data_IF_481848843204
#
_entry.id   IF_481848843204
#
_cell.length_a   1.000
_cell.length_b   1.000
_cell.length_c   1.000
_cell.angle_alpha   90.00
_cell.angle_beta   90.00
_cell.angle_gamma   90.00
#
_symmetry.space_group_name_H-M   'P 1'
#
loop_
_entity.id
_entity.type
_entity.pdbx_description
1 polymer ?
#
# COMPACT_ATOMS: atom_id res chain seq x y z
N UNK A 1 1.61 15.06 16.43
CA UNK A 1 2.35 14.28 15.40
C UNK A 1 3.08 12.92 16.70
N UNK A 2 2.50 11.79 15.93
CA UNK A 2 4.14 10.78 16.87
C UNK A 2 5.01 11.16 16.83
N UNK A 3 5.96 11.96 17.20
CA UNK A 3 7.13 12.32 17.43
C UNK A 3 7.89 11.52 18.52
N UNK A 4 7.22 10.78 19.03
CA UNK A 4 7.85 9.96 20.24
C UNK A 4 7.42 8.52 19.50
N UNK A 5 8.51 7.54 19.13
CA UNK A 5 8.38 6.27 18.59
C UNK A 5 7.43 5.41 20.12
N UNK A 6 7.63 5.77 21.52
CA UNK A 6 7.17 5.10 22.63
C UNK A 6 5.77 5.44 22.84
N UNK A 7 5.13 6.54 21.94
CA UNK A 7 3.78 7.14 22.05
C UNK A 7 2.60 5.90 21.82
N UNK A 8 3.15 4.78 21.60
CA UNK A 8 1.86 4.23 20.77
C UNK A 8 0.91 3.29 22.20
N UNK A 9 -0.43 3.69 21.94
CA UNK A 9 -1.23 3.40 23.01
C UNK A 9 -1.54 1.78 22.64
N UNK A 10 -0.97 1.21 23.75
CA UNK A 10 -0.44 -0.53 23.84
C UNK A 10 -1.79 -1.42 23.34
N UNK A 11 -3.08 -0.72 23.61
CA UNK A 11 -4.21 -1.54 22.88
C UNK A 11 -4.13 -1.54 21.34
N UNK A 12 -3.55 -0.83 20.34
CA UNK A 12 -3.50 -0.14 19.07
C UNK A 12 -2.02 -1.04 18.88
N UNK A 13 -0.85 -1.13 19.80
CA UNK A 13 0.14 -1.54 18.99
C UNK A 13 0.20 -3.55 18.66
N UNK A 14 0.04 -3.55 17.64
CA UNK A 14 0.10 -4.80 17.13
C UNK A 14 1.06 -6.08 17.53
N UNK A 15 2.59 -5.11 18.17
CA UNK A 15 4.22 -5.82 18.03
C UNK A 15 4.01 -5.74 19.61
N UNK A 16 3.06 -5.05 20.41
CA UNK A 16 3.25 -5.18 21.39
C UNK A 16 2.69 -6.83 22.68
N UNK A 17 3.70 -7.65 22.78
CA UNK A 17 3.04 -8.58 23.78
C UNK A 17 2.02 -8.46 24.82
N UNK A 18 1.72 -7.48 25.17
CA UNK A 18 0.72 -7.06 26.31
C UNK A 18 -0.30 -6.55 25.81
N UNK A 19 -0.56 -6.22 24.01
CA UNK A 19 -1.56 -6.03 23.66
C UNK A 19 -2.70 -6.78 23.86
N UNK A 20 -4.10 -6.17 24.69
CA UNK A 20 -5.16 -7.23 24.80
C UNK A 20 -5.85 -8.00 23.49
N UNK A 21 -5.82 -7.44 22.34
CA UNK A 21 -6.61 -7.80 21.10
C UNK A 21 -5.14 -8.84 20.51
N UNK A 22 -5.37 -9.94 20.53
CA UNK A 22 -4.05 -10.65 19.19
C UNK A 22 -4.88 -11.80 18.52
N UNK A 23 -4.20 -12.01 17.58
CA UNK A 23 -4.53 -12.66 16.35
C UNK A 23 -4.88 -14.08 16.82
N UNK A 24 -6.17 -14.82 16.47
CA UNK A 24 -7.11 -14.04 15.12
C UNK A 24 -7.97 -12.92 15.72
N UNK A 25 -7.81 -11.61 15.49
CA UNK A 25 -8.52 -10.56 16.02
C UNK A 25 -10.28 -10.70 15.44
N UNK A 26 -10.39 -9.75 16.53
CA UNK A 26 -12.15 -9.87 16.39
C UNK A 26 -12.92 -8.70 15.08
N UNK A 27 -13.76 -8.97 14.73
CA UNK A 27 -14.10 -8.42 13.73
C UNK A 27 -14.14 -6.58 14.47
N UNK A 28 -14.57 -6.66 15.86
CA UNK A 28 -14.98 -5.29 16.60
C UNK A 28 -12.91 -4.39 16.75
N UNK A 29 -12.44 -5.24 17.16
CA UNK A 29 -10.69 -4.67 17.07
C UNK A 29 -10.56 -4.15 15.39
N UNK A 30 -10.98 -4.91 14.85
CA UNK A 30 -10.96 -4.87 13.48
C UNK A 30 -11.52 -3.31 12.57
N UNK A 31 -12.14 -3.03 13.17
CA UNK A 31 -13.08 -2.00 13.21
C UNK A 31 -12.59 -0.94 13.53
N UNK A 32 -12.07 -0.74 15.12
CA UNK A 32 -11.70 -0.18 16.14
C UNK A 32 -10.15 0.17 15.31
N UNK A 33 -9.60 -0.51 14.97
CA UNK A 33 -7.94 0.02 14.56
C UNK A 33 -8.38 0.19 13.24
N UNK A 34 -8.61 0.24 12.23
CA UNK A 34 -8.99 0.95 11.06
C UNK A 34 -9.29 2.50 11.36
N UNK A 35 -10.03 2.43 12.16
CA UNK A 35 -11.12 4.17 12.56
C UNK A 35 -10.21 4.67 13.10
N UNK A 36 -8.95 4.35 14.02
CA UNK A 36 -7.51 4.70 14.91
C UNK A 36 -6.68 5.25 13.85
N UNK A 37 -6.00 4.18 12.93
CA UNK A 37 -5.32 4.69 11.90
C UNK A 37 -5.73 6.00 11.29
N UNK A 38 -6.88 6.04 10.64
CA UNK A 38 -7.40 7.10 9.54
C UNK A 38 -7.65 8.30 10.83
N UNK A 39 -7.81 8.22 11.70
CA UNK A 39 -7.76 9.12 13.09
C UNK A 39 -6.52 9.75 13.27
N UNK A 40 -5.34 9.07 13.39
CA UNK A 40 -4.04 9.40 13.20
C UNK A 40 -3.78 9.90 12.18
N UNK A 41 -3.98 9.40 10.59
CA UNK A 41 -3.39 10.19 9.48
C UNK A 41 -4.03 11.94 9.15
N UNK A 42 -5.45 12.00 10.08
CA UNK A 42 -6.08 12.92 10.00
C UNK A 42 -5.51 13.80 10.21
N UNK A 43 -4.75 14.11 11.79
CA UNK A 43 -3.76 14.62 12.49
C UNK A 43 -2.64 14.81 11.75
N UNK A 44 -1.67 13.74 11.44
CA UNK A 44 -0.68 14.14 10.76
C UNK A 44 -0.68 14.97 9.01
N UNK A 45 -1.82 14.93 8.37
CA UNK A 45 -2.44 15.76 7.78
C UNK A 45 -2.79 16.93 7.79
N UNK A 46 -3.50 17.14 8.71
CA UNK A 46 -3.46 18.41 9.35
C UNK A 46 -2.54 19.37 9.86
N UNK A 47 -2.08 18.50 10.31
CA UNK A 47 -0.35 19.62 10.90
C UNK A 47 0.60 19.56 9.57
N UNK A 48 0.56 18.55 8.42
CA UNK A 48 1.55 18.73 7.13
C UNK A 48 0.78 20.09 7.06
N UNK A 49 -0.94 20.42 6.70
CA UNK A 49 -1.24 21.06 6.15
C UNK A 49 -0.55 22.64 6.67
N UNK A 50 -0.96 22.94 8.06
CA UNK A 50 -0.74 23.85 8.91
C UNK A 50 1.29 24.27 8.16
N UNK A 51 1.99 23.04 8.31
CA UNK A 51 3.20 23.04 8.32
C UNK A 51 3.60 24.01 6.99
N UNK A 52 2.76 23.23 5.49
CA UNK A 52 2.58 23.78 4.19
C UNK A 52 2.78 25.12 4.26
N UNK A 53 1.37 25.36 4.94
CA UNK A 53 0.87 26.74 5.08
C UNK A 53 1.99 28.42 5.84
N UNK A 54 2.51 27.80 6.86
CA UNK A 54 3.62 28.69 7.59
C UNK A 54 4.85 29.01 6.44
N UNK A 55 4.81 28.67 5.36
CA UNK A 55 5.68 29.07 4.46
C UNK A 55 4.88 29.76 3.02
N UNK A 56 3.93 30.01 3.56
CA UNK A 56 2.97 30.19 2.26
C UNK A 56 3.36 31.81 1.60
N UNK A 57 3.38 31.44 -0.16
CA UNK A 57 4.10 32.57 -0.57
C UNK A 57 5.52 31.96 -1.30
N UNK A 58 6.27 31.41 -0.89
CA UNK A 58 7.42 30.68 -1.23
C UNK A 58 7.59 29.06 -1.41
N UNK A 59 6.99 29.28 -2.77
CA UNK A 59 7.26 27.71 -3.86
C UNK A 59 8.47 26.94 -2.97
N UNK A 60 9.33 27.54 -2.94
CA UNK A 60 10.32 26.52 -2.53
C UNK A 60 10.94 26.32 -1.46
N UNK A 61 10.12 26.62 -0.47
CA UNK A 61 10.39 26.03 0.91
C UNK A 61 9.98 24.52 1.09
N UNK A 62 10.15 23.75 1.62
CA UNK A 62 9.93 22.71 1.61
C UNK A 62 10.28 21.67 3.66
N UNK A 63 9.54 20.76 3.96
CA UNK A 63 9.66 20.00 5.47
C UNK A 63 10.04 18.78 5.38
N UNK A 64 10.86 17.91 5.55
CA UNK A 64 10.50 16.60 5.59
C UNK A 64 10.48 16.14 7.00
N UNK A 65 9.87 15.11 7.57
CA UNK A 65 9.37 14.58 8.86
C UNK A 65 9.71 13.23 8.78
N UNK A 66 9.79 12.84 9.68
CA UNK A 66 9.55 11.07 9.92
C UNK A 66 7.67 10.54 10.88
N UNK A 67 7.73 9.47 10.13
CA UNK A 67 6.12 8.75 10.66
C UNK A 67 6.98 7.59 11.17
N UNK A 68 6.11 7.09 12.56
CA UNK A 68 6.63 5.84 13.05
C UNK A 68 5.51 5.00 13.14
N UNK A 69 5.74 3.65 12.71
CA UNK A 69 4.84 2.50 12.85
C UNK A 69 3.99 2.39 11.30
N UNK A 70 4.69 2.53 10.17
CA UNK A 70 4.07 2.34 8.87
C UNK A 70 3.91 1.04 8.50
N UNK A 71 4.18 -0.24 9.43
CA UNK A 71 3.67 -1.51 8.95
C UNK A 71 2.61 -2.28 9.49
N UNK A 72 1.60 -1.61 10.59
CA UNK A 72 1.12 -2.13 11.59
C UNK A 72 -0.54 -2.65 10.65
N UNK A 73 -0.56 -3.54 9.54
CA UNK A 73 -1.51 -4.04 9.27
C UNK A 73 -1.82 -5.52 9.60
N UNK A 74 -2.92 -5.58 10.66
CA UNK A 74 -3.52 -7.29 11.06
C UNK A 74 -3.30 -8.00 10.36
N UNK A 75 -3.73 -7.97 9.02
CA UNK A 75 -3.46 -9.12 7.94
C UNK A 75 -1.90 -9.84 7.76
N UNK A 76 -1.14 -8.92 8.00
CA UNK A 76 0.62 -9.57 8.88
C UNK A 76 0.63 -10.91 9.91
N UNK A 77 -0.30 -10.58 10.35
CA UNK A 77 0.00 -11.33 11.67
C UNK A 77 -1.41 -12.30 12.00
N UNK A 78 -2.68 -12.38 10.98
CA UNK A 78 -3.69 -12.67 11.03
C UNK A 78 -3.96 -13.30 9.58
N UNK A 79 -3.60 -14.17 9.34
CA UNK A 79 -3.87 -15.09 7.40
C UNK A 79 -5.12 -15.12 7.42
N UNK A 80 -6.22 -15.40 8.84
CA UNK A 80 -7.60 -15.69 8.18
C UNK A 80 -8.00 -14.33 7.17
N UNK A 81 -7.59 -12.79 7.74
CA UNK A 81 -7.85 -11.60 7.36
C UNK A 81 -7.33 -11.86 5.45
N UNK A 82 -7.97 -11.49 4.74
CA UNK A 82 -7.93 -11.74 3.01
C UNK A 82 -7.07 -12.89 2.67
N UNK A 83 -7.35 -14.11 3.02
CA UNK A 83 -6.71 -15.04 3.28
C UNK A 83 -6.06 -15.66 1.64
N UNK A 84 -4.64 -15.65 1.43
CA UNK A 84 -4.22 -15.88 -0.16
C UNK A 84 -2.53 -16.41 0.61
N UNK A 85 -1.80 -17.18 -0.34
CA UNK A 85 -1.00 -18.06 -0.54
C UNK A 85 0.21 -17.20 0.09
N UNK A 86 -0.10 -16.02 0.82
CA UNK A 86 1.16 -15.54 1.45
C UNK A 86 1.72 -16.06 2.98
N UNK A 87 2.97 -16.43 3.18
CA UNK A 87 3.56 -16.87 4.21
C UNK A 87 2.80 -15.99 5.32
N UNK A 88 2.29 -16.90 6.64
CA UNK A 88 1.84 -15.95 7.62
C UNK A 88 2.99 -15.37 8.27
N UNK A 89 2.98 -14.15 8.98
CA UNK A 89 3.86 -13.43 9.76
C UNK A 89 4.61 -12.70 9.11
N UNK A 90 4.17 -12.34 7.46
CA UNK A 90 5.30 -12.13 6.37
C UNK A 90 4.55 -10.55 6.23
N UNK A 91 5.96 -9.62 5.64
CA UNK A 91 5.17 -8.46 4.56
C UNK A 91 6.58 -8.45 3.68
N UNK A 92 6.13 -8.04 2.61
CA UNK A 92 6.97 -7.48 1.22
C UNK A 92 8.61 -7.04 2.08
N UNK A 93 8.66 -6.64 3.31
CA UNK A 93 10.42 -6.33 3.30
C UNK A 93 10.64 -7.51 4.95
N UNK A 94 9.80 -8.43 4.82
CA UNK A 94 10.47 -9.63 5.92
C UNK A 94 9.08 -9.33 7.36
N UNK A 95 9.82 -9.62 8.35
CA UNK A 95 9.05 -9.58 9.36
C UNK A 95 8.08 -8.50 9.34
N UNK A 96 6.76 -8.00 9.69
CA UNK A 96 6.33 -7.25 9.90
C UNK A 96 6.74 -5.99 11.07
N UNK A 97 6.89 -6.49 12.31
CA UNK A 97 7.32 -6.13 13.39
C UNK A 97 8.66 -5.29 13.67
N UNK A 98 9.58 -5.65 12.29
CA UNK A 98 10.53 -5.09 11.89
C UNK A 98 10.93 -4.29 11.06
N UNK A 99 9.96 -4.58 10.45
CA UNK A 99 9.65 -3.63 9.14
C UNK A 99 8.83 -2.23 10.14
N UNK A 100 8.09 -2.34 10.43
CA UNK A 100 7.24 -1.04 11.36
C UNK A 100 8.22 0.17 11.62
N UNK A 101 9.27 -0.36 12.25
CA UNK A 101 9.87 0.69 12.80
C UNK A 101 11.68 0.75 12.56
N UNK A 102 11.33 0.20 11.05
CA UNK A 102 12.85 0.15 9.96
C UNK A 102 12.68 1.39 9.34
N UNK A 103 13.93 2.26 8.89
CA UNK A 103 14.01 3.28 8.41
C UNK A 103 13.70 3.09 6.91
N UNK A 104 13.64 1.85 6.51
CA UNK A 104 12.96 1.41 4.90
C UNK A 104 12.08 1.67 4.71
N UNK A 105 10.49 1.36 5.79
CA UNK A 105 9.59 1.53 5.92
C UNK A 105 8.95 2.61 4.96
N UNK A 106 7.83 2.25 4.11
CA UNK A 106 7.22 3.19 3.12
C UNK A 106 6.70 4.26 4.29
N UNK A 107 6.67 5.69 3.45
CA UNK A 107 6.60 7.00 4.17
C UNK A 107 6.90 7.51 5.57
N UNK A 108 8.11 6.52 5.49
CA UNK A 108 9.03 6.46 7.07
C UNK A 108 9.71 8.04 6.83
N UNK A 109 10.27 8.04 6.17
CA UNK A 109 10.66 9.31 5.62
C UNK A 109 9.70 10.48 4.44
N UNK A 110 9.16 11.18 5.11
CA UNK A 110 8.37 11.88 3.90
C UNK A 110 8.28 13.45 3.97
N UNK A 111 8.22 14.30 2.77
CA UNK A 111 7.26 15.67 3.02
C UNK A 111 6.38 16.25 3.54
N UNK A 112 6.29 17.16 3.45
CA UNK A 112 4.52 17.81 3.88
C UNK A 112 3.70 17.86 2.51
N UNK A 113 4.78 18.25 1.16
CA UNK A 113 3.76 18.06 0.13
C UNK A 113 3.80 16.29 -0.12
N UNK A 114 4.68 15.85 0.19
CA UNK A 114 4.76 14.43 -0.71
C UNK A 114 3.87 13.42 0.40
N UNK A 115 4.00 14.01 1.74
CA UNK A 115 2.63 13.37 2.97
C UNK A 115 1.34 14.04 2.19
N UNK A 116 0.99 14.92 1.85
CA UNK A 116 -0.50 15.23 1.22
C UNK A 116 -0.80 14.79 0.33
N UNK A 117 -0.06 14.48 -0.88
CA UNK A 117 -0.14 14.02 -2.51
C UNK A 117 -0.39 12.71 -2.34
N UNK A 118 0.46 11.85 -1.55
CA UNK A 118 1.09 9.98 -1.68
C UNK A 118 -0.17 9.73 -0.22
N UNK A 119 0.58 9.97 1.21
CA UNK A 119 -0.12 9.27 2.46
C UNK A 119 -1.58 9.64 2.98
N UNK A 120 -1.52 10.81 2.69
CA UNK A 120 -3.15 11.37 3.11
C UNK A 120 -4.06 10.71 3.01
N UNK A 121 -5.04 10.11 3.98
CA UNK A 121 -6.36 9.54 3.80
C UNK A 121 -7.31 10.16 2.72
N UNK A 122 -7.86 11.47 3.13
CA UNK A 122 -8.04 12.36 2.76
C UNK A 122 -7.93 13.21 1.50
N UNK A 123 -6.36 13.22 1.23
CA UNK A 123 -6.31 14.76 0.20
C UNK A 123 -5.08 13.51 -0.91
N UNK A 124 -4.88 12.36 -0.62
CA UNK A 124 -3.96 11.68 -0.97
C UNK A 124 -4.81 11.35 -3.07
N UNK A 125 -3.44 11.69 -3.92
CA UNK A 125 -3.99 11.61 -5.55
C UNK A 125 -3.68 9.94 -5.50
N UNK A 126 -2.74 9.58 -5.35
CA UNK A 126 -2.64 7.96 -5.53
C UNK A 126 -3.43 7.07 -4.87
N UNK A 127 -4.86 7.35 -5.50
CA UNK A 127 -6.02 6.35 -6.09
C UNK A 127 -5.83 5.92 -7.25
N UNK A 128 -5.78 4.37 -7.26
CA UNK A 128 -5.74 3.43 -7.68
C UNK A 128 -6.80 3.18 -8.83
N UNK A 129 -8.02 2.87 -8.07
CA UNK A 129 -9.52 2.74 -8.28
C UNK A 129 -9.76 4.14 -9.22
N UNK A 130 -9.89 5.08 -8.60
CA UNK A 130 -10.40 6.61 -9.41
C UNK A 130 -8.94 6.55 -10.50
N UNK A 131 -8.10 6.70 -10.49
CA UNK A 131 -7.08 6.76 -11.48
C UNK A 131 -7.39 5.49 -12.32
N UNK A 132 -7.89 4.14 -12.26
CA UNK A 132 -7.90 3.34 -13.06
C UNK A 132 -9.22 3.57 -14.23
N UNK A 133 -10.61 4.22 -13.58
CA UNK A 133 -11.56 4.63 -14.42
C UNK A 133 -11.35 5.84 -15.56
N UNK A 134 -9.91 6.73 -15.59
CA UNK A 134 -9.46 7.19 -16.08
C UNK A 134 -8.59 6.21 -17.51
N UNK A 135 -8.51 4.79 -18.00
CA UNK A 135 -8.00 4.24 -18.48
C UNK A 135 -8.17 3.79 -19.79
N UNK A 136 -8.06 4.55 -20.91
CA UNK A 136 -8.79 4.38 -21.95
C UNK A 136 -7.84 3.77 -23.03
N UNK A 137 -6.81 2.93 -23.06
CA UNK A 137 -5.99 2.22 -23.99
C UNK A 137 -6.32 0.45 -23.05
N UNK A 138 -5.71 -0.47 -24.39
CA UNK A 138 -5.93 -2.29 -23.67
C UNK A 138 -4.44 -2.03 -22.35
N UNK A 139 -5.37 -2.76 -21.67
CA UNK A 139 -4.32 -2.61 -20.19
C UNK A 139 -4.58 -4.03 -19.60
N UNK A 140 -3.24 -4.46 -19.00
CA UNK A 140 -3.03 -6.04 -18.21
C UNK A 140 -3.48 -5.17 -16.60
N UNK A 141 -4.13 -5.70 -16.02
CA UNK A 141 -3.68 -6.25 -14.58
C UNK A 141 -2.74 -7.03 -14.25
N UNK A 142 -1.44 -7.06 -13.96
CA UNK A 142 -0.58 -8.26 -13.20
C UNK A 142 -0.87 -8.39 -11.58
N UNK A 143 -1.33 -9.65 -11.34
CA UNK A 143 -1.58 -9.75 -9.74
C UNK A 143 -0.29 -10.59 -9.22
N UNK A 144 -0.22 -11.24 -8.22
CA UNK A 144 0.02 -12.20 -7.19
C UNK A 144 -0.50 -13.00 -6.58
N UNK A 145 -0.15 -14.09 -6.45
CA UNK A 145 -1.80 -14.87 -5.52
C UNK A 145 -1.34 -15.19 -4.03
N UNK A 146 0.35 -14.95 -3.46
CA UNK A 146 1.11 -15.34 -2.49
C UNK A 146 1.96 -13.75 -2.18
N UNK A 147 1.11 -12.64 -2.84
CA UNK A 147 1.60 -10.92 -2.77
C UNK A 147 1.20 -11.12 -0.76
N UNK A 148 2.89 -10.63 -0.67
CA UNK A 148 2.86 -9.78 0.84
C UNK A 148 2.74 -8.39 0.81
N UNK A 149 2.33 -7.32 0.27
CA UNK A 149 1.96 -6.41 0.10
C UNK A 149 0.58 -5.64 -0.32
N UNK A 150 0.52 -6.25 -1.32
CA UNK A 150 -0.81 -5.83 -1.80
C UNK A 150 -1.92 -7.01 -2.36
N UNK A 151 -2.42 -7.21 -1.01
CA UNK A 151 -3.40 -8.91 -1.47
C UNK A 151 -4.52 -8.96 -2.84
N UNK A 152 -4.54 -10.22 -2.80
CA UNK A 152 -5.41 -10.19 -4.61
C UNK A 152 -6.83 -9.65 -4.43
N UNK A 153 -7.37 -8.84 -3.46
CA UNK A 153 -8.33 -8.40 -3.67
C UNK A 153 -8.18 -7.11 -4.09
N UNK A 154 -6.95 -6.59 -3.51
CA UNK A 154 -6.65 -5.26 -4.40
C UNK A 154 -6.54 -5.48 -6.00
N UNK A 155 -5.63 -5.99 -6.63
CA UNK A 155 -6.02 -6.53 -7.97
C UNK A 155 -7.56 -6.54 -8.89
N UNK A 156 -8.11 -7.21 -7.99
CA UNK A 156 -9.53 -7.08 -8.43
C UNK A 156 -10.12 -5.62 -8.22
N UNK A 157 -10.14 -4.89 -7.28
CA UNK A 157 -10.72 -4.10 -7.11
C UNK A 157 -10.53 -2.57 -8.47
N UNK A 158 -8.36 -2.95 -8.72
CA UNK A 158 -8.41 -2.02 -9.82
C UNK A 158 -8.70 -2.03 -10.87
N UNK A 159 -8.83 -3.65 -11.08
CA UNK A 159 -9.21 -3.95 -12.59
C UNK A 159 -10.57 -4.42 -12.51
N UNK A 160 -11.83 -4.50 -11.92
CA UNK A 160 -13.10 -3.98 -11.64
C UNK A 160 -13.09 -2.76 -12.46
N UNK A 161 -12.37 -1.81 -11.50
CA UNK A 161 -12.78 0.38 -11.56
C UNK A 161 -12.47 0.49 -13.29
N UNK A 162 -12.06 -0.24 -14.07
CA UNK A 162 -11.60 0.05 -15.45
C UNK A 162 -12.61 -0.15 -16.31
N UNK A 163 -13.11 0.97 -16.88
CA UNK A 163 -14.71 1.10 -17.79
C UNK A 163 -14.90 -0.10 -18.79
N UNK A 164 -13.57 -0.12 -19.61
CA UNK A 164 -14.26 -0.65 -20.78
C UNK A 164 -13.40 -2.09 -20.38
N UNK A 165 -13.90 -2.94 -21.43
CA UNK A 165 -13.51 -4.44 -21.98
C UNK A 165 -12.40 -4.87 -22.76
N UNK A 166 -11.80 -3.45 -23.02
CA UNK A 166 -10.09 -3.86 -23.53
C UNK A 166 -9.06 -4.18 -22.78
N UNK A 167 -9.08 -5.30 -21.41
CA UNK A 167 -8.22 -5.31 -20.00
C UNK A 167 -8.42 -6.56 -19.97
N UNK A 168 -7.24 -7.22 -19.15
CA UNK A 168 -6.97 -8.56 -18.72
C UNK A 168 -5.92 -8.38 -17.41
N UNK A 169 -6.97 -9.49 -16.82
CA UNK A 169 -6.82 -9.53 -15.11
C UNK A 169 -5.65 -11.27 -15.50
N UNK A 170 -4.72 -10.96 -15.00
CA UNK A 170 -3.52 -12.50 -14.85
C UNK A 170 -2.93 -12.29 -13.43
N UNK A 171 -3.04 -13.42 -12.88
CA UNK A 171 -2.81 -13.81 -11.73
C UNK A 171 -1.16 -14.98 -11.51
N UNK A 172 -0.12 -14.28 -10.97
CA UNK A 172 0.78 -15.29 -11.10
C UNK A 172 0.67 -16.19 -9.94
N UNK A 173 0.50 -17.65 -9.97
CA UNK A 173 0.71 -18.53 -8.71
C UNK A 173 1.69 -18.61 -7.90
N UNK A 174 1.60 -18.72 -6.72
CA UNK A 174 2.84 -18.46 -5.82
C UNK A 174 3.63 -17.25 -5.93
N UNK A 175 3.61 -16.41 -7.02
CA UNK A 175 4.25 -15.51 -6.45
C UNK A 175 4.50 -13.86 -5.55
N UNK A 176 5.26 -14.00 -4.44
CA UNK A 176 5.54 -12.54 -3.56
C UNK A 176 5.23 -11.30 -4.52
N UNK A 177 5.55 -10.17 -3.60
CA UNK A 177 5.47 -8.80 -4.13
C UNK A 177 6.86 -8.65 -5.08
N UNK A 178 7.77 -9.63 -4.96
CA UNK A 178 8.85 -8.96 -5.28
C UNK A 178 9.51 -10.09 -6.32
N UNK A 179 9.22 -11.01 -6.22
CA UNK A 179 9.24 -12.00 -7.42
C UNK A 179 11.19 -12.83 -6.48
N UNK A 180 10.99 -12.36 -5.16
CA UNK A 180 12.48 -12.28 -4.79
C UNK A 180 12.62 -13.78 -4.23
N UNK A 181 13.88 -14.92 -4.89
CA UNK A 181 14.01 -16.12 -4.77
C UNK A 181 13.08 -16.40 -5.89
N UNK A 182 12.12 -15.88 -6.81
CA UNK A 182 11.23 -16.90 -6.86
C UNK A 182 11.17 -16.51 -8.96
N UNK A 183 12.11 -17.12 -9.08
CA UNK A 183 12.54 -17.30 -10.63
C UNK A 183 11.76 -18.06 -11.48
N UNK A 184 10.83 -19.13 -11.09
CA UNK A 184 9.83 -19.93 -12.13
C UNK A 184 8.77 -18.47 -12.42
N UNK A 185 8.23 -18.15 -11.02
CA UNK A 185 7.03 -17.36 -10.85
C UNK A 185 7.09 -15.62 -11.73
N UNK A 186 8.72 -15.56 -11.48
CA UNK A 186 8.99 -14.60 -12.90
C UNK A 186 9.24 -14.68 -14.16
N UNK A 187 9.41 -16.15 -14.08
CA UNK A 187 9.17 -16.29 -15.64
C UNK A 187 7.89 -16.50 -16.17
N UNK A 188 6.61 -16.98 -15.47
CA UNK A 188 5.79 -17.26 -15.65
C UNK A 188 4.99 -15.49 -16.09
N UNK A 189 5.50 -14.66 -15.30
CA UNK A 189 4.81 -12.96 -15.07
C UNK A 189 5.23 -12.25 -16.60
N UNK A 190 6.62 -12.87 -17.07
CA UNK A 190 7.19 -12.33 -18.66
C UNK A 190 6.59 -12.71 -19.94
N UNK A 191 5.59 -13.62 -19.65
CA UNK A 191 5.35 -14.75 -20.42
C UNK A 191 3.71 -14.44 -20.45
N UNK A 192 3.10 -13.74 -19.95
CA UNK A 192 1.82 -13.17 -19.45
C UNK A 192 2.22 -11.61 -20.16
N UNK A 193 3.06 -11.03 -19.85
CA UNK A 193 3.00 -9.86 -20.39
C UNK A 193 3.66 -9.81 -22.39
N UNK A 194 4.38 -10.96 -22.53
CA UNK A 194 4.48 -10.95 -23.71
C UNK A 194 3.35 -11.79 -24.37
N UNK A 195 2.34 -12.33 -23.43
CA UNK A 195 1.11 -12.11 -24.34
C UNK A 195 0.02 -11.51 -25.23
N UNK A 196 0.16 -10.60 -24.14
CA UNK A 196 -0.46 -9.10 -24.60
C UNK A 196 0.11 -8.53 -26.38
N UNK A 197 -0.61 -9.22 -27.35
CA UNK A 197 -0.43 -8.66 -28.83
C UNK A 197 0.34 -7.72 -28.79
N UNK A 198 1.78 -6.81 -29.12
CA UNK A 198 2.23 -5.82 -30.05
C UNK A 198 1.35 -5.13 -31.00
N UNK A 199 0.22 -5.83 -31.81
CA UNK A 199 -0.18 -5.46 -32.76
C UNK A 199 -1.45 -4.40 -32.62
N UNK A 200 -1.90 -4.13 -31.13
CA UNK A 200 -3.24 -3.55 -30.97
C UNK A 200 -2.69 -1.85 -30.02
N UNK A 201 -1.45 -1.77 -29.70
CA UNK A 201 -0.64 -0.57 -29.53
C UNK A 201 -0.62 0.14 -30.70
N UNK A 202 -1.42 1.46 -30.98
CA UNK A 202 -0.76 2.15 -32.05
C UNK A 202 0.48 2.77 -31.67
N UNK A 203 1.32 2.56 -32.73
CA UNK A 203 2.50 3.08 -32.96
C UNK A 203 2.48 5.07 -32.78
N UNK A 204 3.08 5.68 -31.82
CA UNK A 204 2.62 7.03 -32.18
C UNK A 204 4.27 7.25 -32.81
N UNK A 205 4.20 7.20 -33.58
CA UNK A 205 5.56 7.46 -34.85
C UNK A 205 5.66 9.13 -34.50
N UNK A 206 6.08 9.45 -32.73
CA UNK A 206 6.34 11.01 -32.96
C UNK A 206 7.20 11.85 -33.89
N UNK A 207 7.03 12.95 -34.72
CA UNK A 207 7.61 13.46 -35.85
C UNK A 207 8.42 14.35 -35.03
#
# INVERSE_FOLDING_TARGET
>A
MKTNPNSAIPELNLYDPNNPNQPPYSQDFLTLFREKQIERNNKITAWAKDKLDSFRGDPTKEFGFIVHGTMADPRWLDATIEPNDRKPGWCYLGDPKVVNDSPIGIARFTSVRSWLSQWSYELSEADGEKCAKKISKPILVLGNSADDACPPSHNKRLFNSIYHENKKLHIVKGANHYYFGQKEPLRGSNKALLSLDATQLPLIEIK
#
